data_IF_105316606732
#
_entry.id   IF_105316606732
#
_cell.length_a   1.000
_cell.length_b   1.000
_cell.length_c   1.000
_cell.angle_alpha   90.00
_cell.angle_beta   90.00
_cell.angle_gamma   90.00
#
_symmetry.space_group_name_H-M   'P 1'
#
loop_
_entity.id
_entity.type
_entity.pdbx_description
1 polymer ?
#
# COMPACT_ATOMS: atom_id res chain seq x y z
N UNK A 1 0.13 -33.71 -32.35
CA UNK A 1 0.98 -33.96 -33.11
C UNK A 1 1.30 -34.02 -34.40
N UNK A 2 1.68 -33.48 -35.49
CA UNK A 2 3.27 -33.35 -35.18
C UNK A 2 3.44 -31.49 -35.94
N UNK A 3 4.22 -30.55 -35.28
CA UNK A 3 5.87 -31.34 -35.44
C UNK A 3 6.72 -30.92 -36.65
N UNK A 4 6.61 -29.42 -36.82
CA UNK A 4 8.49 -29.67 -37.81
C UNK A 4 8.55 -28.01 -37.41
N UNK A 5 9.60 -27.98 -36.09
CA UNK A 5 10.67 -27.03 -36.09
C UNK A 5 11.74 -26.95 -36.90
N UNK A 6 12.25 -25.70 -37.17
CA UNK A 6 13.36 -25.24 -38.34
C UNK A 6 13.50 -24.76 -39.23
N UNK A 7 14.31 -23.56 -39.23
CA UNK A 7 14.47 -22.65 -40.59
C UNK A 7 13.85 -21.43 -40.72
N UNK A 8 13.80 -20.43 -40.41
CA UNK A 8 14.02 -19.18 -40.90
C UNK A 8 14.86 -17.60 -40.08
N UNK A 9 16.06 -18.38 -40.36
CA UNK A 9 17.25 -17.24 -40.72
C UNK A 9 17.04 -16.36 -39.44
N UNK A 10 18.47 -16.02 -38.96
CA UNK A 10 18.76 -14.79 -38.56
C UNK A 10 18.55 -13.55 -39.63
N UNK A 11 17.54 -12.32 -38.95
CA UNK A 11 17.79 -11.02 -39.37
C UNK A 11 18.26 -10.39 -37.92
N UNK A 12 19.14 -9.86 -38.34
CA UNK A 12 20.22 -8.98 -37.49
C UNK A 12 19.33 -7.99 -37.77
N UNK A 13 18.77 -7.34 -36.45
CA UNK A 13 18.79 -5.87 -36.08
C UNK A 13 17.25 -4.94 -36.71
N UNK A 14 16.13 -5.31 -36.07
CA UNK A 14 15.20 -4.52 -36.17
C UNK A 14 14.89 -4.04 -34.67
N UNK A 15 14.18 -2.67 -34.41
CA UNK A 15 14.07 -2.25 -33.06
C UNK A 15 13.12 -3.09 -32.69
N UNK A 16 13.53 -3.11 -30.90
CA UNK A 16 12.55 -3.11 -29.90
C UNK A 16 10.85 -3.39 -29.90
N UNK A 17 10.91 -5.12 -29.51
CA UNK A 17 9.48 -5.47 -29.14
C UNK A 17 9.70 -4.71 -28.14
N UNK A 18 9.16 -3.64 -28.00
CA UNK A 18 7.83 -3.05 -26.94
C UNK A 18 6.74 -4.54 -27.03
N UNK A 19 6.66 -5.24 -25.69
CA UNK A 19 5.51 -5.85 -25.57
C UNK A 19 4.68 -4.93 -25.31
N UNK A 20 3.41 -4.76 -25.82
CA UNK A 20 2.22 -4.06 -25.39
C UNK A 20 2.36 -4.47 -23.61
N UNK A 21 2.42 -3.95 -22.71
CA UNK A 21 1.82 -5.00 -21.42
C UNK A 21 3.03 -4.49 -20.43
N UNK A 22 4.77 -4.02 -20.46
CA UNK A 22 4.99 -3.81 -19.66
C UNK A 22 5.23 -1.99 -19.24
N UNK A 23 3.60 -1.72 -18.53
CA UNK A 23 3.74 -0.66 -18.24
C UNK A 23 4.67 -0.68 -17.15
N UNK A 24 5.53 0.39 -16.80
CA UNK A 24 6.61 0.56 -15.74
C UNK A 24 5.64 0.21 -14.23
N UNK A 25 5.77 -0.75 -14.01
CA UNK A 25 5.05 -1.12 -12.23
C UNK A 25 5.87 0.51 -11.49
N UNK A 26 5.06 1.66 -11.39
CA UNK A 26 5.86 2.82 -10.70
C UNK A 26 5.92 2.47 -9.43
N UNK A 27 6.75 2.84 -8.59
CA UNK A 27 6.44 2.40 -7.24
C UNK A 27 5.53 2.41 -6.71
N UNK A 28 4.43 1.99 -5.81
CA UNK A 28 3.23 2.93 -5.36
C UNK A 28 3.87 3.83 -4.29
N UNK A 29 3.21 4.99 -4.43
CA UNK A 29 3.84 6.01 -3.24
C UNK A 29 3.62 5.58 -2.11
N UNK A 30 4.07 6.33 -1.19
CA UNK A 30 3.95 5.93 0.44
C UNK A 30 4.37 7.46 0.96
N UNK A 31 5.15 8.13 0.18
CA UNK A 31 5.53 9.63 0.66
C UNK A 31 4.98 10.65 0.20
N UNK A 32 4.78 11.61 0.33
CA UNK A 32 4.49 13.06 -0.53
C UNK A 32 5.64 13.46 -0.93
N UNK A 33 6.22 14.28 -2.40
CA UNK A 33 7.33 14.49 -2.84
C UNK A 33 8.12 15.76 -2.23
N UNK A 34 8.72 16.28 -2.03
CA UNK A 34 9.32 17.48 -1.49
C UNK A 34 8.87 18.33 -2.51
N UNK A 35 8.65 18.37 -3.79
CA UNK A 35 8.50 19.30 -4.49
C UNK A 35 7.63 18.16 -5.75
N UNK A 36 6.36 19.02 -6.21
CA UNK A 36 5.22 18.35 -6.90
C UNK A 36 6.02 17.95 -8.51
N UNK A 37 5.58 16.67 -8.92
CA UNK A 37 5.26 16.66 -10.43
C UNK A 37 5.21 17.70 -11.27
N UNK A 38 5.57 17.86 -12.30
CA UNK A 38 4.62 18.95 -13.60
C UNK A 38 3.44 17.85 -14.35
N UNK A 39 3.62 16.72 -14.47
CA UNK A 39 2.83 16.02 -14.99
C UNK A 39 1.74 15.20 -14.06
N UNK A 40 1.39 14.92 -13.25
CA UNK A 40 0.74 14.23 -12.55
C UNK A 40 0.63 14.74 -10.90
N UNK A 41 -0.13 14.27 -10.18
CA UNK A 41 -0.51 14.68 -9.13
C UNK A 41 -0.24 13.38 -8.14
N UNK A 42 0.97 13.56 -6.87
CA UNK A 42 0.83 12.04 -6.28
C UNK A 42 -0.70 11.86 -5.14
N UNK A 43 -1.18 10.44 -5.16
CA UNK A 43 -2.32 10.33 -4.30
C UNK A 43 -1.02 9.27 -3.67
N UNK A 44 -1.96 9.35 -2.05
CA UNK A 44 -1.47 8.21 -1.06
C UNK A 44 -2.63 7.45 -0.35
N UNK A 45 -2.54 6.00 -0.18
CA UNK A 45 -3.38 6.07 0.37
C UNK A 45 -3.55 6.25 1.75
N UNK A 46 -4.79 6.14 2.33
CA UNK A 46 -5.33 6.56 3.80
C UNK A 46 -4.93 4.92 4.00
N UNK A 47 -4.79 5.49 5.86
CA UNK A 47 -3.41 3.91 6.28
C UNK A 47 -4.70 2.93 6.75
N UNK A 48 -5.91 3.62 7.16
CA UNK A 48 -7.14 2.64 7.73
C UNK A 48 -8.29 3.02 7.52
N UNK A 49 -8.72 4.00 6.16
CA UNK A 49 -9.67 4.16 5.60
C UNK A 49 -9.47 3.97 4.30
N UNK A 50 -9.62 2.55 3.79
CA UNK A 50 -10.17 2.49 2.15
C UNK A 50 -10.97 3.70 1.60
N UNK A 51 -11.89 4.03 2.24
CA UNK A 51 -12.97 5.34 1.46
C UNK A 51 -12.02 6.42 1.27
N UNK A 52 -10.79 6.76 1.72
CA UNK A 52 -10.01 7.81 1.73
C UNK A 52 -8.42 7.53 1.35
N UNK A 53 -8.07 8.88 0.87
CA UNK A 53 -6.86 9.32 0.51
C UNK A 53 -6.15 10.53 0.36
N UNK A 54 -4.91 10.61 -0.24
CA UNK A 54 -4.50 11.82 0.74
C UNK A 54 -3.63 12.47 -1.17
N UNK A 55 -4.23 13.95 -1.59
CA UNK A 55 -3.65 14.40 -2.35
C UNK A 55 -1.90 14.93 -2.11
N UNK A 56 -1.23 15.09 -2.81
CA UNK A 56 0.05 15.82 -2.33
C UNK A 56 0.02 17.05 -3.20
N UNK A 57 0.22 18.09 -2.29
CA UNK A 57 0.94 19.63 -2.80
C UNK A 57 2.07 20.07 -1.84
N UNK A 58 3.05 20.71 -1.99
CA UNK A 58 4.27 21.01 -1.73
C UNK A 58 4.39 20.09 -0.11
N UNK A 59 4.46 18.67 -0.47
CA UNK A 59 4.73 17.73 0.32
C UNK A 59 4.02 17.74 1.52
N UNK A 60 2.54 18.13 1.79
CA UNK A 60 1.88 18.19 2.40
C UNK A 60 0.92 17.54 1.91
N UNK A 61 -0.14 16.59 2.88
CA UNK A 61 -0.63 15.37 2.47
C UNK A 61 -2.60 16.60 3.09
N UNK A 62 -3.28 16.07 1.86
CA UNK A 62 -4.89 16.94 1.61
C UNK A 62 -5.73 15.90 1.87
N UNK A 63 -6.25 15.50 2.81
CA UNK A 63 -7.17 14.34 2.71
C UNK A 63 -8.60 14.61 2.01
N UNK A 64 -8.76 13.54 1.36
CA UNK A 64 -9.53 13.32 -0.53
C UNK A 64 -10.55 12.02 1.10
N UNK A 65 -12.16 12.32 0.04
CA UNK A 65 -12.61 11.00 0.41
C UNK A 65 -12.98 10.88 -1.24
N UNK A 66 -12.71 9.27 -1.51
CA UNK A 66 -13.50 8.54 -2.65
C UNK A 66 -15.13 8.77 -2.44
N UNK A 67 -15.57 9.11 -3.85
CA UNK A 67 -17.27 9.28 -4.26
C UNK A 67 -17.88 7.95 -4.18
N UNK A 68 -19.11 7.94 -3.66
CA UNK A 68 -20.32 7.04 -3.42
C UNK A 68 -20.49 6.36 -4.96
N UNK A 69 -20.88 4.63 -5.29
CA UNK A 69 -20.91 4.27 -6.05
C UNK A 69 -22.29 4.74 -6.27
N UNK A 70 -23.00 4.25 -7.67
CA UNK A 70 -24.62 4.23 -8.32
C UNK A 70 -25.46 3.15 -7.56
N UNK A 71 -24.91 2.15 -6.73
CA UNK A 71 -25.66 1.22 -5.86
C UNK A 71 -25.51 2.09 -4.10
N UNK A 72 -24.97 3.60 -3.90
CA UNK A 72 -25.16 3.57 -2.79
C UNK A 72 -23.83 3.77 -1.15
N UNK A 73 -23.06 2.35 -2.24
CA UNK A 73 -21.65 2.26 -0.93
C UNK A 73 -20.75 3.64 -1.97
N UNK A 74 -19.49 3.39 -0.51
CA UNK A 74 -17.95 4.01 -0.97
C UNK A 74 -17.39 3.17 -1.84
N UNK A 75 -16.86 4.03 -3.03
CA UNK A 75 -15.54 3.00 -3.06
C UNK A 75 -14.62 3.72 -2.48
N UNK A 76 -13.46 2.14 -2.62
CA UNK A 76 -12.04 2.35 -2.12
C UNK A 76 -10.92 3.17 -2.81
N UNK A 77 -9.94 3.46 -2.67
CA UNK A 77 -9.11 4.27 -2.92
C UNK A 77 -7.84 2.95 -3.46
N UNK A 78 -7.50 2.70 -4.76
CA UNK A 78 -6.56 1.78 -5.30
C UNK A 78 -5.23 2.42 -5.23
N UNK A 79 -4.25 1.74 -4.67
CA UNK A 79 -2.93 2.56 -4.65
C UNK A 79 -2.18 1.96 -5.69
N UNK A 80 -2.84 1.13 -6.17
CA UNK A 80 -1.66 0.87 -7.49
C UNK A 80 -2.12 1.38 -8.46
N UNK A 81 -3.81 1.62 -8.79
CA UNK A 81 -4.08 2.11 -10.17
C UNK A 81 -4.20 3.74 -10.00
N UNK A 82 -4.39 4.02 -8.47
CA UNK A 82 -4.01 5.57 -8.22
C UNK A 82 -5.70 5.93 -8.34
N UNK A 83 -6.61 5.49 -8.33
CA UNK A 83 -8.11 5.48 -8.76
C UNK A 83 -9.21 5.27 -7.56
N UNK A 84 -9.88 5.90 -6.81
CA UNK A 84 -11.05 4.76 -6.61
C UNK A 84 -11.94 3.83 -7.21
N UNK A 85 -11.72 2.87 -6.56
CA UNK A 85 -12.01 1.58 -7.73
C UNK A 85 -13.34 1.03 -6.57
N UNK A 86 -13.85 -0.26 -6.98
CA UNK A 86 -14.45 -1.14 -6.02
C UNK A 86 -14.10 -1.80 -5.30
N UNK A 87 -14.33 -1.77 -3.75
CA UNK A 87 -13.87 -2.41 -2.91
C UNK A 87 -13.23 -3.65 -2.81
N UNK A 88 -14.14 -4.46 -4.01
CA UNK A 88 -13.02 -6.11 -4.52
C UNK A 88 -12.60 -5.80 -5.39
N UNK A 89 -12.04 -5.12 -5.77
CA UNK A 89 -10.82 -4.65 -7.00
C UNK A 89 -9.63 -3.72 -6.31
N UNK A 90 -10.05 -3.01 -5.59
CA UNK A 90 -8.84 -1.87 -5.26
C UNK A 90 -7.88 -2.15 -4.38
N UNK A 91 -8.04 -3.08 -3.72
CA UNK A 91 -6.70 -4.29 -2.97
C UNK A 91 -6.18 -3.47 -1.50
N UNK A 92 -7.41 -2.40 -1.39
CA UNK A 92 -7.04 -2.04 -0.17
C UNK A 92 -8.05 -2.89 0.65
N UNK A 93 -7.53 -3.96 1.18
CA UNK A 93 -8.08 -4.92 2.44
C UNK A 93 -8.51 -4.15 3.59
N UNK A 94 -9.36 -3.44 3.66
CA UNK A 94 -10.11 -3.31 4.86
C UNK A 94 -9.47 -3.89 5.84
N UNK A 95 -8.37 -4.40 6.63
CA UNK A 95 -7.65 -4.91 7.68
C UNK A 95 -8.31 -4.09 8.77
N UNK A 96 -9.76 -4.00 8.98
CA UNK A 96 -10.23 -2.97 9.75
C UNK A 96 -10.94 -4.15 11.00
N UNK A 97 -11.21 -5.63 10.23
CA UNK A 97 -11.53 -6.62 11.09
C UNK A 97 -10.00 -7.90 11.29
N UNK A 98 -10.69 -7.88 12.94
CA UNK A 98 -9.51 -8.97 13.42
C UNK A 98 -9.73 -10.01 12.56
N UNK A 99 -8.58 -11.30 12.46
CA UNK A 99 -8.43 -12.59 12.29
C UNK A 99 -9.77 -13.02 13.29
N UNK A 100 -10.51 -14.21 12.73
CA UNK A 100 -11.61 -14.75 13.84
C UNK A 100 -10.68 -15.30 15.34
N UNK A 101 -11.07 -15.25 16.49
CA UNK A 101 -10.55 -15.56 17.54
C UNK A 101 -9.13 -14.97 18.08
N UNK A 102 -9.15 -13.23 17.53
CA UNK A 102 -7.93 -12.89 17.58
C UNK A 102 -7.91 -11.69 18.66
N UNK A 103 -9.03 -11.44 18.92
CA UNK A 103 -9.76 -10.46 20.30
C UNK A 103 -8.37 -10.34 21.26
N UNK A 104 -8.19 -9.19 21.58
CA UNK A 104 -7.11 -9.08 22.49
C UNK A 104 -5.90 -9.35 21.92
N UNK A 105 -5.33 -9.58 20.63
CA UNK A 105 -4.20 -9.50 19.92
C UNK A 105 -4.00 -8.87 19.72
N UNK A 106 -2.43 -8.14 19.22
CA UNK A 106 -1.72 -6.99 18.56
C UNK A 106 -1.29 -7.25 17.32
N UNK A 107 -1.22 -6.51 16.27
CA UNK A 107 -1.01 -6.60 15.12
C UNK A 107 -0.21 -5.63 14.78
N UNK A 108 0.92 -5.35 13.72
CA UNK A 108 1.84 -4.69 13.76
C UNK A 108 0.94 -3.78 12.47
N UNK A 109 1.26 -2.54 13.44
CA UNK A 109 0.53 -1.74 11.52
C UNK A 109 2.16 -1.72 10.33
N UNK A 110 1.10 -1.99 9.00
CA UNK A 110 1.93 -2.19 7.82
C UNK A 110 3.03 -0.85 7.72
N UNK A 111 2.82 0.75 7.92
CA UNK A 111 3.58 1.29 6.93
C UNK A 111 4.38 1.81 8.44
N UNK A 112 4.39 1.89 9.45
CA UNK A 112 4.75 2.09 10.52
C UNK A 112 4.82 1.43 11.74
N UNK A 113 6.47 1.51 11.93
CA UNK A 113 6.61 0.53 13.42
C UNK A 113 6.10 0.88 14.43
N UNK A 114 6.26 2.66 14.30
CA UNK A 114 5.41 3.23 15.78
C UNK A 114 4.17 3.13 15.80
N UNK A 115 3.27 2.31 15.19
CA UNK A 115 2.43 2.16 15.31
C UNK A 115 2.10 0.73 15.43
N UNK A 116 0.72 0.48 15.56
CA UNK A 116 0.45 -1.16 16.05
C UNK A 116 -1.34 -1.28 16.52
N UNK A 117 -1.96 -2.51 15.76
CA UNK A 117 -3.28 -2.40 16.18
C UNK A 117 -3.35 -3.61 17.35
N UNK A 118 -4.74 -3.26 18.24
CA UNK A 118 -5.03 -4.35 18.68
C UNK A 118 -6.46 -4.49 18.84
N UNK A 119 -6.77 -5.95 18.60
CA UNK A 119 -7.93 -6.12 18.42
C UNK A 119 -8.82 -6.51 19.44
N UNK A 120 -10.06 -5.45 19.61
CA UNK A 120 -11.32 -5.22 20.33
C UNK A 120 -12.64 -5.96 19.90
N UNK A 121 -13.44 -7.00 20.40
CA UNK A 121 -14.36 -7.12 19.68
C UNK A 121 -14.65 -7.45 17.86
N UNK A 122 -13.43 -7.53 17.33
CA UNK A 122 -13.29 -8.17 16.33
C UNK A 122 -13.15 -6.86 15.19
N UNK A 123 -12.74 -5.20 15.91
CA UNK A 123 -12.30 -4.55 15.32
C UNK A 123 -10.74 -4.40 15.46
N UNK A 124 -10.06 -3.96 14.42
CA UNK A 124 -9.31 -3.58 14.50
C UNK A 124 -8.53 -1.79 15.35
N UNK A 125 -8.05 -1.95 16.32
CA UNK A 125 -7.79 -0.44 16.73
C UNK A 125 -6.52 -0.14 16.91
N UNK A 126 -6.00 1.41 16.51
CA UNK A 126 -5.33 1.51 16.35
C UNK A 126 -4.54 1.94 17.21
N UNK A 127 -3.31 2.07 18.30
CA UNK A 127 -2.84 2.07 18.76
C UNK A 127 -1.08 2.92 18.71
N UNK A 128 -0.53 4.12 19.20
CA UNK A 128 0.49 3.97 19.05
C UNK A 128 1.65 4.00 20.26
N UNK A 129 3.18 3.42 19.93
CA UNK A 129 3.74 3.19 20.48
C UNK A 129 4.39 4.24 21.04
N UNK A 130 5.11 4.61 22.45
CA UNK A 130 5.93 5.59 22.96
C UNK A 130 6.93 6.22 21.74
N UNK A 131 7.07 7.69 22.08
CA UNK A 131 7.97 8.11 21.21
C UNK A 131 8.99 7.64 21.15
N UNK A 132 9.84 7.39 19.97
CA UNK A 132 10.99 6.68 19.66
C UNK A 132 11.08 5.20 19.62
N UNK A 133 9.85 4.43 20.21
CA UNK A 133 9.77 3.21 20.52
C UNK A 133 8.30 2.28 19.06
N UNK A 134 9.43 1.24 18.58
CA UNK A 134 8.61 0.44 17.49
C UNK A 134 7.92 -0.84 18.18
N UNK A 135 7.04 -1.44 17.21
CA UNK A 135 6.29 -2.27 17.45
C UNK A 135 6.84 -3.48 17.40
N UNK A 136 7.04 -4.26 18.52
CA UNK A 136 7.60 -5.96 17.99
C UNK A 136 6.87 -6.57 18.12
N UNK A 137 6.63 -8.25 17.07
CA UNK A 137 5.63 -9.06 16.71
C UNK A 137 6.08 -9.59 17.73
N UNK A 138 7.27 -10.42 17.95
CA UNK A 138 7.99 -11.37 18.39
C UNK A 138 7.57 -11.37 20.16
N UNK A 139 7.78 -9.83 20.97
CA UNK A 139 7.31 -9.37 21.97
C UNK A 139 6.31 -9.03 22.21
N UNK A 140 5.52 -8.52 21.59
CA UNK A 140 4.07 -7.82 21.87
C UNK A 140 4.30 -7.38 22.69
N UNK A 141 5.60 -5.78 22.64
CA UNK A 141 5.40 -4.90 22.98
C UNK A 141 6.18 -4.03 21.93
N UNK A 142 6.16 -2.37 22.60
CA UNK A 142 6.53 -1.43 21.88
C UNK A 142 8.59 -1.72 22.60
N UNK A 143 9.65 -1.89 21.84
CA UNK A 143 10.52 -1.46 22.07
C UNK A 143 11.33 -0.44 21.59
N UNK A 144 12.92 -0.52 21.54
CA UNK A 144 13.56 0.52 20.93
C UNK A 144 13.59 0.09 19.82
N UNK A 145 13.70 0.99 18.11
CA UNK A 145 13.50 1.36 17.14
C UNK A 145 14.95 0.12 16.35
N UNK A 146 15.90 0.06 17.02
CA UNK A 146 16.97 -1.01 17.17
C UNK A 146 16.63 -2.34 17.22
N UNK A 147 15.61 -2.70 18.38
CA UNK A 147 15.84 -4.38 18.75
C UNK A 147 14.31 -4.30 18.56
N UNK A 148 13.20 -4.15 18.21
CA UNK A 148 12.18 -4.20 17.62
C UNK A 148 11.70 -5.18 16.73
N UNK A 149 12.81 -5.56 15.59
CA UNK A 149 12.81 -6.10 14.74
C UNK A 149 11.81 -5.93 13.17
N UNK A 150 11.52 -4.58 13.67
CA UNK A 150 10.15 -4.01 12.03
C UNK A 150 11.46 -3.56 11.23
N UNK A 151 10.65 -3.98 10.13
CA UNK A 151 11.33 -3.69 8.73
C UNK A 151 10.42 -2.46 8.15
N UNK A 152 10.59 -1.20 8.19
CA UNK A 152 10.53 -0.21 7.87
C UNK A 152 10.56 -0.48 6.22
N UNK A 153 10.00 0.30 5.18
CA UNK A 153 10.01 0.24 4.09
C UNK A 153 11.13 1.18 3.36
N UNK A 154 11.75 2.00 4.53
CA UNK A 154 12.62 3.19 4.06
C UNK A 154 13.48 3.00 5.22
N UNK A 155 14.16 1.91 5.62
CA UNK A 155 15.32 2.38 6.36
C UNK A 155 16.64 2.43 5.76
N UNK A 156 17.09 3.76 4.93
CA UNK A 156 18.37 3.63 4.31
C UNK A 156 18.81 3.57 5.15
N UNK A 157 20.18 2.55 4.81
CA UNK A 157 21.39 2.23 5.47
C UNK A 157 22.22 3.32 5.54
#
# INVERSE_FOLDING_TARGET
>A
MTGIYLFVIMIAATAIFAYPGDNPILPVPTKCPSVDPLNYTVHLAHKTDCTKFYKCFNGKKYKMSCPDNWRGGKLHFNKVLQVCDYPERAGCNDNSTCPAGSDGKAFPHECSCSKYYVCHNGDLVLKKCPKGKHWSTKKQQCLRAAIAGCIQPNKTI
#
